data_IF_733814456639
#
_entry.id   IF_733814456639
#
_cell.length_a   1.000
_cell.length_b   1.000
_cell.length_c   1.000
_cell.angle_alpha   90.00
_cell.angle_beta   90.00
_cell.angle_gamma   90.00
#
_symmetry.space_group_name_H-M   'P 1'
#
loop_
_entity.id
_entity.type
_entity.pdbx_description
1 polymer ?
#
# COMPACT_ATOMS: atom_id res chain seq x y z
N UNK A 1 -6.05 -2.42 14.85
CA UNK A 1 -4.69 -1.94 14.66
C UNK A 1 -3.56 -2.39 13.30
N UNK A 2 -2.76 -2.11 13.21
CA UNK A 2 -2.17 -2.35 11.97
C UNK A 2 -0.96 -3.42 12.44
N UNK A 3 -0.79 -3.54 14.00
CA UNK A 3 0.26 -4.69 14.37
C UNK A 3 -0.28 -5.46 14.90
N UNK A 4 -1.70 -5.57 14.89
CA UNK A 4 -2.51 -6.84 15.59
C UNK A 4 -2.46 -8.21 14.49
N UNK A 5 -2.25 -9.59 15.31
CA UNK A 5 -2.09 -10.52 15.03
C UNK A 5 -2.39 -11.16 13.63
N UNK A 6 -3.73 -10.69 13.36
CA UNK A 6 -4.23 -10.80 11.80
C UNK A 6 -3.97 -9.89 10.80
N UNK A 7 -3.01 -8.95 11.61
CA UNK A 7 -2.97 -7.88 10.78
C UNK A 7 -4.35 -7.15 10.09
N UNK A 8 -5.19 -7.34 9.99
CA UNK A 8 -6.53 -7.14 9.92
C UNK A 8 -6.73 -5.47 9.23
N UNK A 9 -5.83 -4.62 10.03
CA UNK A 9 -5.87 -3.05 9.87
C UNK A 9 -5.07 -2.90 8.21
N UNK A 10 -3.12 -3.73 8.19
CA UNK A 10 -2.97 -3.56 7.57
C UNK A 10 -3.52 -4.06 6.03
N UNK A 11 -4.38 -5.05 6.31
CA UNK A 11 -4.61 -6.06 4.94
C UNK A 11 -6.26 -4.57 4.40
N UNK A 12 -6.70 -3.70 5.47
CA UNK A 12 -7.78 -3.33 4.92
C UNK A 12 -7.10 -1.75 4.25
N UNK A 13 -5.67 -1.57 4.96
CA UNK A 13 -5.39 -0.51 4.30
C UNK A 13 -4.64 -0.72 2.25
N UNK A 14 -4.25 -1.68 2.61
CA UNK A 14 -3.89 -2.34 1.23
C UNK A 14 -5.11 -2.38 0.12
N UNK A 15 -6.16 -2.69 0.63
CA UNK A 15 -7.18 -2.84 -0.23
C UNK A 15 -8.00 -1.37 -0.99
N UNK A 16 -7.78 -0.43 0.26
CA UNK A 16 -8.40 0.87 -0.09
C UNK A 16 -7.43 1.47 -0.79
N UNK A 17 -6.01 1.09 -0.72
CA UNK A 17 -5.12 1.83 -1.39
C UNK A 17 -5.23 1.27 -3.21
N UNK A 18 -5.80 0.05 -3.15
CA UNK A 18 -5.96 -0.75 -4.51
C UNK A 18 -7.48 -0.42 -5.08
N UNK A 19 -8.13 -0.21 -4.40
CA UNK A 19 -9.62 0.96 -4.68
C UNK A 19 -9.41 2.49 -5.35
N UNK A 20 -8.94 3.33 -4.44
CA UNK A 20 -8.12 4.47 -4.78
C UNK A 20 -7.06 4.97 -6.19
N UNK A 21 -6.42 3.45 -6.11
CA UNK A 21 -5.95 3.64 -7.78
C UNK A 21 -6.78 3.17 -8.77
N UNK A 22 -7.72 1.78 -8.66
CA UNK A 22 -8.42 1.55 -9.70
C UNK A 22 -9.32 2.84 -10.11
N UNK A 23 -9.51 3.82 -9.30
CA UNK A 23 -10.64 5.17 -9.53
C UNK A 23 -9.86 6.16 -9.90
N UNK A 24 -8.66 6.40 -9.83
CA UNK A 24 -7.62 7.20 -10.38
C UNK A 24 -7.12 7.35 -11.44
N UNK A 25 -6.89 5.75 -11.15
CA UNK A 25 -5.91 5.32 -12.47
C UNK A 25 -6.21 3.60 -12.97
N UNK A 26 -7.28 3.34 -13.60
CA UNK A 26 -7.62 2.27 -13.79
C UNK A 26 -6.82 1.14 -14.85
N UNK A 27 -6.10 1.98 -15.93
CA UNK A 27 -5.17 1.35 -16.35
C UNK A 27 -3.81 1.02 -16.06
N UNK A 28 -3.45 1.46 -14.53
CA UNK A 28 -2.49 1.22 -14.11
C UNK A 28 -2.55 -0.04 -12.64
N UNK A 29 -3.98 0.46 -12.30
CA UNK A 29 -4.60 -0.95 -11.49
C UNK A 29 -4.72 -1.89 -12.53
N UNK A 30 -5.23 -2.07 -13.75
CA UNK A 30 -5.17 -3.32 -14.48
C UNK A 30 -3.49 -3.68 -15.24
N UNK A 31 -3.10 -3.00 -15.09
CA UNK A 31 -1.00 -3.27 -15.28
C UNK A 31 -1.24 -3.97 -14.34
N UNK A 32 -1.20 -3.50 -13.05
CA UNK A 32 -0.72 -4.10 -11.86
C UNK A 32 -1.45 -5.50 -11.43
N UNK A 33 -2.34 -5.74 -11.46
CA UNK A 33 -3.39 -6.96 -11.18
C UNK A 33 -3.02 -8.24 -12.86
N UNK A 34 -2.66 -7.30 -14.11
CA UNK A 34 -1.44 -8.41 -14.79
C UNK A 34 -0.39 -8.96 -14.60
N UNK A 35 0.51 -8.04 -13.95
CA UNK A 35 1.58 -7.90 -13.14
C UNK A 35 1.43 -9.17 -11.24
N UNK A 36 0.40 -9.76 -11.12
CA UNK A 36 -0.22 -10.53 -10.04
C UNK A 36 0.34 -9.11 -8.68
N UNK A 37 0.45 -8.07 -9.28
CA UNK A 37 0.89 -6.81 -8.03
C UNK A 37 -0.46 -5.94 -7.47
N UNK A 38 -1.71 -6.70 -7.79
CA UNK A 38 -2.82 -6.20 -7.79
C UNK A 38 -3.64 -5.87 -5.96
N UNK A 39 -2.86 -6.82 -5.10
CA UNK A 39 -2.72 -6.60 -3.70
C UNK A 39 -1.88 -5.68 -3.11
N UNK A 40 -0.90 -4.79 -4.21
CA UNK A 40 -0.53 -3.93 -3.19
C UNK A 40 0.56 -4.15 -2.48
N UNK A 41 0.84 -5.42 -2.41
CA UNK A 41 1.88 -5.78 -0.75
C UNK A 41 2.89 -5.35 -1.31
N UNK A 42 4.26 -4.54 -2.85
CA UNK A 42 5.12 -3.64 -2.69
C UNK A 42 4.65 -2.26 -1.99
N UNK A 43 3.83 -2.15 -1.59
CA UNK A 43 3.80 -0.45 -1.00
C UNK A 43 3.53 -1.40 0.86
N UNK A 44 3.27 -2.43 0.96
CA UNK A 44 3.44 -3.04 2.57
C UNK A 44 4.37 -2.15 3.35
N UNK A 45 5.40 -1.94 3.24
CA UNK A 45 6.84 -1.16 3.49
C UNK A 45 6.18 0.58 4.24
N UNK A 46 5.52 0.60 2.80
CA UNK A 46 5.23 1.88 3.04
C UNK A 46 4.40 2.67 3.87
N UNK A 47 3.35 1.47 4.38
CA UNK A 47 1.94 1.75 4.88
C UNK A 47 2.37 1.29 6.83
N UNK A 48 3.42 -0.12 6.34
CA UNK A 48 3.75 -0.31 8.33
C UNK A 48 4.32 0.79 8.88
N UNK A 49 5.69 1.29 8.13
CA UNK A 49 6.11 2.43 8.51
C UNK A 49 6.13 3.63 8.38
N UNK A 50 4.62 3.97 7.42
CA UNK A 50 4.85 5.53 7.20
C UNK A 50 5.60 6.25 6.13
N UNK A 51 6.02 5.62 5.41
CA UNK A 51 7.29 6.05 4.38
C UNK A 51 8.26 6.38 5.07
N UNK A 52 8.48 6.11 6.18
CA UNK A 52 9.61 6.74 6.79
C UNK A 52 11.48 5.81 6.26
N UNK A 53 10.90 4.85 5.75
CA UNK A 53 12.06 4.30 4.53
C UNK A 53 12.13 4.70 3.03
N UNK A 54 11.39 5.61 2.85
CA UNK A 54 11.27 6.04 1.41
C UNK A 54 11.62 7.10 1.89
N UNK A 55 12.25 8.24 2.51
CA UNK A 55 12.58 9.73 2.43
C UNK A 55 13.78 9.61 3.69
N UNK A 56 14.20 10.90 3.59
CA UNK A 56 15.65 10.88 4.61
C UNK A 56 14.99 11.52 5.69
N UNK A 57 16.14 11.27 6.54
CA UNK A 57 15.71 11.75 8.04
C UNK A 57 15.15 13.11 8.37
N UNK A 58 15.62 14.10 7.89
CA UNK A 58 14.68 15.50 7.62
C UNK A 58 13.89 15.79 7.12
N UNK A 59 13.36 14.86 5.99
CA UNK A 59 11.67 14.86 5.56
C UNK A 59 11.11 13.84 6.47
N UNK A 60 11.21 12.96 7.15
CA UNK A 60 10.10 12.15 8.08
C UNK A 60 10.07 13.00 10.01
N UNK A 61 11.18 13.92 9.88
CA UNK A 61 11.38 13.92 11.37
C UNK A 61 10.16 15.52 11.17
#
# INVERSE_FOLDING_TARGET
>A
SNFDMDQAGMKQQLVNLQQLLTFASPELARHLVSKDSGNMYFCFRWLLVWFKREFSHRDIM
#
